data_IF_653718901304
#
_entry.id   IF_653718901304
#
_cell.length_a   1.000
_cell.length_b   1.000
_cell.length_c   1.000
_cell.angle_alpha   90.00
_cell.angle_beta   90.00
_cell.angle_gamma   90.00
#
_symmetry.space_group_name_H-M   'P 1'
#
loop_
_entity.id
_entity.type
_entity.pdbx_description
1 polymer ?
#
# COMPACT_ATOMS: atom_id res chain seq x y z
N UNK A 1 -20.04 4.13 31.61
CA UNK A 1 -20.33 3.26 30.52
C UNK A 1 -20.01 3.98 29.45
N UNK A 2 -18.81 3.17 28.51
CA UNK A 2 -18.42 3.52 27.20
C UNK A 2 -18.50 2.73 26.55
N UNK A 3 -19.68 2.69 25.42
CA UNK A 3 -20.27 2.00 24.33
C UNK A 3 -19.50 3.11 23.32
N UNK A 4 -18.10 2.93 22.82
CA UNK A 4 -17.29 3.02 21.69
C UNK A 4 -17.76 2.31 20.67
N UNK A 5 -18.80 2.44 19.71
CA UNK A 5 -19.53 1.47 18.77
C UNK A 5 -18.25 1.19 18.19
N UNK A 6 -17.49 -0.14 18.19
CA UNK A 6 -16.67 -0.32 17.03
C UNK A 6 -17.46 -0.50 15.68
N UNK A 7 -17.50 0.79 15.15
CA UNK A 7 -17.90 0.94 13.73
C UNK A 7 -17.23 -0.05 12.65
N UNK A 8 -18.31 -1.67 12.58
CA UNK A 8 -18.11 -2.24 11.58
C UNK A 8 -16.92 -2.07 10.42
N UNK A 9 -15.79 -1.83 10.52
CA UNK A 9 -15.13 -1.64 9.31
C UNK A 9 -14.93 -2.15 8.16
N UNK A 10 -15.87 -1.48 7.00
CA UNK A 10 -16.67 -2.08 5.74
C UNK A 10 -15.59 -2.73 5.14
N UNK A 11 -15.20 -3.60 4.75
CA UNK A 11 -13.52 -4.19 4.34
C UNK A 11 -14.06 -3.73 2.73
N UNK A 12 -13.44 -2.69 2.46
CA UNK A 12 -13.60 -2.42 1.27
C UNK A 12 -12.11 -3.27 0.57
N UNK A 13 -13.05 -4.47 -0.23
CA UNK A 13 -12.16 -5.64 -1.17
C UNK A 13 -11.23 -4.49 -2.05
N UNK A 14 -9.67 -5.43 -2.07
CA UNK A 14 -8.87 -4.73 -2.66
C UNK A 14 -9.80 -4.29 -4.40
N UNK A 15 -10.03 -3.11 -4.99
CA UNK A 15 -10.21 -3.02 -6.15
C UNK A 15 -9.84 -3.93 -7.10
N UNK A 16 -10.34 -4.57 -8.51
CA UNK A 16 -9.45 -5.04 -9.29
C UNK A 16 -8.77 -4.75 -10.06
N UNK A 17 -7.21 -4.82 -10.76
CA UNK A 17 -6.75 -4.04 -11.34
C UNK A 17 -7.13 -3.71 -12.89
N UNK A 18 -7.82 -4.59 -13.28
CA UNK A 18 -8.20 -4.34 -14.49
C UNK A 18 -9.23 -3.39 -14.36
N UNK A 19 -10.34 -3.48 -13.36
CA UNK A 19 -11.12 -2.49 -13.55
C UNK A 19 -10.65 -1.18 -12.97
N UNK A 20 -9.30 -1.12 -12.44
CA UNK A 20 -9.03 0.37 -12.03
C UNK A 20 -8.15 0.40 -13.82
N UNK A 21 -7.76 -0.01 -14.73
CA UNK A 21 -6.86 0.22 -15.30
C UNK A 21 -8.52 0.56 -16.60
N UNK A 22 -9.29 -0.06 -16.78
CA UNK A 22 -10.52 0.31 -17.38
C UNK A 22 -11.17 2.00 -17.05
N UNK A 23 -10.97 2.16 -15.72
CA UNK A 23 -11.20 3.37 -15.45
C UNK A 23 -10.64 4.45 -15.53
N UNK A 24 -9.39 4.30 -15.44
CA UNK A 24 -8.33 5.42 -15.93
C UNK A 24 -8.41 5.57 -17.29
N UNK A 25 -8.69 4.62 -18.27
CA UNK A 25 -8.82 4.61 -19.67
C UNK A 25 -9.56 5.67 -20.20
N UNK A 26 -11.02 5.32 -19.44
CA UNK A 26 -12.42 6.12 -19.69
C UNK A 26 -12.30 7.24 -19.46
N UNK A 27 -11.64 7.77 -18.02
CA UNK A 27 -11.77 9.09 -17.69
C UNK A 27 -10.41 9.97 -18.60
N UNK A 28 -9.38 9.38 -18.67
CA UNK A 28 -8.59 9.96 -19.78
C UNK A 28 -9.05 10.40 -20.75
N UNK A 29 -9.84 9.19 -21.82
CA UNK A 29 -9.84 9.37 -22.82
C UNK A 29 -11.34 10.43 -23.02
N UNK A 30 -12.14 10.00 -22.42
CA UNK A 30 -13.40 11.39 -22.00
C UNK A 30 -12.84 12.65 -22.12
N UNK A 31 -11.78 12.75 -21.25
CA UNK A 31 -11.10 14.22 -21.10
C UNK A 31 -10.11 14.96 -22.36
N UNK A 32 -9.53 14.33 -23.58
CA UNK A 32 -9.19 14.48 -24.16
C UNK A 32 -7.64 13.88 -24.27
N UNK A 33 -7.04 13.00 -23.13
CA UNK A 33 -5.88 13.00 -22.95
C UNK A 33 -5.44 11.82 -23.41
N UNK A 34 -4.16 12.06 -24.23
CA UNK A 34 -3.14 10.77 -24.97
C UNK A 34 -2.83 9.94 -23.53
N UNK A 35 -2.66 8.58 -23.53
CA UNK A 35 -1.97 7.70 -22.52
C UNK A 35 -1.95 6.34 -23.29
N UNK A 36 -0.74 5.70 -22.92
CA UNK A 36 -0.81 4.11 -23.87
C UNK A 36 -1.14 3.40 -22.66
N UNK A 37 -1.16 2.16 -23.27
CA UNK A 37 -1.28 0.68 -22.82
C UNK A 37 -0.96 0.29 -21.50
N UNK A 38 0.22 0.52 -21.86
CA UNK A 38 1.49 0.16 -20.91
C UNK A 38 1.28 0.96 -19.40
N UNK A 39 1.01 2.15 -20.01
CA UNK A 39 1.08 3.52 -18.44
C UNK A 39 0.09 3.16 -17.71
N UNK A 40 -1.23 3.13 -18.58
CA UNK A 40 -2.67 1.96 -17.82
C UNK A 40 -1.92 1.20 -16.83
N UNK A 41 -1.48 0.02 -17.46
CA UNK A 41 -1.06 -0.99 -16.21
C UNK A 41 -0.49 -0.92 -15.70
N UNK A 42 0.55 0.34 -15.42
CA UNK A 42 1.52 0.39 -14.46
C UNK A 42 0.54 1.14 -13.60
N UNK A 43 0.30 2.31 -13.88
CA UNK A 43 -1.05 3.11 -13.10
C UNK A 43 -1.90 2.14 -12.30
N UNK A 44 -2.21 0.64 -12.53
CA UNK A 44 -3.27 0.08 -11.77
C UNK A 44 -2.47 -0.55 -10.71
N UNK A 45 -1.48 -0.99 -11.13
CA UNK A 45 0.07 -1.72 -10.64
C UNK A 45 -0.10 -1.07 -9.55
N UNK A 46 0.49 0.81 -9.48
CA UNK A 46 0.84 1.00 -8.58
C UNK A 46 -0.21 1.90 -7.06
N UNK A 47 -1.29 0.96 -7.96
CA UNK A 47 -2.34 1.49 -6.55
C UNK A 47 -2.53 -0.10 -5.72
N UNK A 48 -2.17 -1.40 -6.09
CA UNK A 48 -2.43 -2.49 -5.50
C UNK A 48 -3.55 -2.42 -5.45
N UNK A 49 -4.47 -1.85 -6.07
CA UNK A 49 -6.09 -2.31 -5.66
C UNK A 49 -6.92 -1.18 -4.31
N UNK A 50 -5.79 -0.46 -4.09
CA UNK A 50 -6.00 0.22 -2.73
C UNK A 50 -6.54 1.67 -3.17
N UNK A 51 -7.92 1.79 -2.88
CA UNK A 51 -9.12 2.80 -3.31
C UNK A 51 -8.76 4.21 -3.10
N UNK A 52 -7.38 4.36 -1.66
CA UNK A 52 -7.09 6.34 -1.90
C UNK A 52 -5.57 5.99 -2.97
N UNK A 53 -4.83 5.23 -3.02
CA UNK A 53 -3.82 4.95 -3.60
C UNK A 53 -4.60 5.51 -5.59
N UNK A 54 -5.58 4.79 -5.62
CA UNK A 54 -6.28 4.86 -6.95
C UNK A 54 -6.65 6.22 -6.90
N UNK A 55 -7.63 6.86 -6.32
CA UNK A 55 -7.60 8.03 -6.45
C UNK A 55 -6.65 9.62 -6.23
N UNK A 56 -5.75 8.99 -5.63
CA UNK A 56 -4.71 10.21 -5.68
C UNK A 56 -3.66 9.99 -6.70
N UNK A 57 -3.74 8.87 -7.75
CA UNK A 57 -2.62 8.52 -8.28
C UNK A 57 -3.50 9.36 -9.49
N UNK A 58 -4.43 9.13 -9.77
CA UNK A 58 -5.27 9.32 -11.02
C UNK A 58 -5.38 11.27 -10.82
N UNK A 59 -5.74 11.78 -9.37
CA UNK A 59 -5.56 13.29 -9.47
C UNK A 59 -4.21 13.77 -9.93
N UNK A 60 -2.86 13.32 -9.33
CA UNK A 60 -1.91 13.77 -9.56
C UNK A 60 -1.28 14.02 -11.52
N UNK A 61 -1.77 12.72 -11.38
CA UNK A 61 -1.81 12.27 -13.12
C UNK A 61 -1.85 13.41 -14.21
N UNK A 62 -3.27 13.87 -13.32
CA UNK A 62 -4.21 14.83 -14.34
C UNK A 62 -3.96 16.33 -13.85
N UNK A 63 -3.03 16.36 -12.51
CA UNK A 63 -2.70 17.67 -12.21
C UNK A 63 -1.53 18.28 -12.86
N UNK A 64 -0.52 17.03 -13.24
CA UNK A 64 0.74 17.31 -13.74
C UNK A 64 0.60 17.61 -15.13
N UNK A 65 -0.16 16.89 -15.83
CA UNK A 65 -0.71 16.47 -17.43
C UNK A 65 -1.46 17.87 -18.17
N UNK A 66 -2.22 18.26 -17.16
CA UNK A 66 -3.49 19.68 -17.11
C UNK A 66 -2.81 20.31 -18.90
N UNK A 67 -1.60 20.60 -18.75
CA UNK A 67 -1.49 21.31 -20.08
C UNK A 67 -1.06 20.90 -21.50
N UNK A 68 -0.22 19.62 -21.10
CA UNK A 68 0.33 18.39 -22.35
C UNK A 68 -0.21 17.44 -22.76
N UNK A 69 -1.92 17.00 -21.80
CA UNK A 69 -2.41 16.46 -22.49
C UNK A 69 -2.00 14.72 -22.87
N UNK A 70 -0.75 14.32 -21.97
CA UNK A 70 -0.06 13.50 -22.33
C UNK A 70 -0.02 12.44 -20.79
N UNK A 71 0.01 11.56 -20.96
CA UNK A 71 0.39 10.60 -19.86
C UNK A 71 1.01 9.38 -20.42
N UNK A 72 2.67 9.41 -19.86
CA UNK A 72 3.59 8.35 -20.37
C UNK A 72 3.93 8.53 -19.03
N UNK A 73 5.53 6.77 -18.86
CA UNK A 73 6.11 6.52 -17.74
C UNK A 73 6.84 7.26 -17.21
N UNK A 74 7.23 8.80 -17.97
CA UNK A 74 8.01 9.54 -17.53
C UNK A 74 6.97 10.52 -16.87
N UNK A 75 6.09 10.59 -17.03
CA UNK A 75 4.85 11.69 -16.17
C UNK A 75 5.08 11.12 -14.50
N UNK A 76 4.59 9.59 -15.09
CA UNK A 76 4.06 8.68 -13.73
C UNK A 76 5.68 8.61 -12.99
N UNK A 77 6.71 8.51 -13.92
CA UNK A 77 7.95 8.99 -12.10
C UNK A 77 8.07 10.14 -11.92
N UNK A 78 7.92 11.54 -12.72
CA UNK A 78 7.69 12.76 -12.19
C UNK A 78 6.57 12.90 -10.99
N UNK A 79 5.67 11.97 -10.79
CA UNK A 79 4.59 12.58 -10.20
C UNK A 79 4.83 11.61 -8.82
N UNK A 80 5.99 10.22 -8.97
CA UNK A 80 6.04 9.40 -7.92
C UNK A 80 6.39 10.05 -6.62
N UNK A 81 7.20 10.74 -6.59
CA UNK A 81 7.19 11.51 -5.44
C UNK A 81 6.43 11.99 -4.56
N UNK A 82 5.72 13.09 -5.25
CA UNK A 82 4.77 13.50 -4.60
C UNK A 82 3.20 12.12 -4.31
N UNK A 83 3.72 11.36 -5.10
CA UNK A 83 2.32 10.48 -4.54
C UNK A 83 2.36 9.58 -3.88
N UNK A 84 4.54 9.42 -3.58
CA UNK A 84 4.89 8.80 -2.01
C UNK A 84 4.99 9.40 -0.77
N UNK A 85 4.88 10.58 -0.96
CA UNK A 85 4.56 11.43 0.20
C UNK A 85 3.22 11.60 0.69
N UNK A 86 2.13 12.03 -0.18
CA UNK A 86 0.70 12.10 -0.06
C UNK A 86 0.25 10.52 0.77
N UNK A 87 0.67 9.56 0.18
CA UNK A 87 0.78 8.29 0.70
C UNK A 87 1.06 8.05 2.01
N UNK A 88 1.90 8.44 2.30
CA UNK A 88 2.95 8.23 3.67
C UNK A 88 1.93 9.16 4.81
N UNK A 89 1.73 10.79 4.57
CA UNK A 89 1.11 11.72 5.17
C UNK A 89 -0.25 11.20 5.46
N UNK A 90 -1.20 11.15 4.06
CA UNK A 90 -2.67 10.82 4.55
C UNK A 90 -3.12 9.26 5.32
N UNK A 91 -2.69 8.26 4.86
CA UNK A 91 -2.86 7.31 4.98
C UNK A 91 -1.45 6.52 6.27
N UNK A 92 -0.57 6.28 5.65
CA UNK A 92 0.39 5.21 5.89
C UNK A 92 1.15 5.61 7.68
N UNK A 93 1.17 6.83 8.17
CA UNK A 93 1.58 7.58 9.09
C UNK A 93 0.63 7.09 10.56
N UNK A 94 -0.93 7.32 9.81
CA UNK A 94 -2.36 7.50 11.04
C UNK A 94 -2.20 5.24 10.86
N UNK A 95 -1.91 4.73 9.84
CA UNK A 95 -1.90 3.65 9.88
C UNK A 95 -1.01 2.95 10.64
N UNK A 96 0.54 3.08 10.73
CA UNK A 96 1.47 2.46 11.62
C UNK A 96 1.12 3.21 12.85
N UNK A 97 0.70 4.39 13.21
CA UNK A 97 1.19 5.17 14.00
C UNK A 97 -0.34 4.14 15.24
N UNK A 98 -1.07 3.78 14.50
CA UNK A 98 -2.18 3.11 15.10
C UNK A 98 -1.61 1.66 15.57
N UNK A 99 -0.57 0.86 15.19
CA UNK A 99 -0.27 -0.30 15.18
C UNK A 99 0.53 -0.03 16.40
N UNK A 100 0.55 -1.32 17.33
CA UNK A 100 1.13 -1.90 18.80
C UNK A 100 2.71 -1.99 18.48
N UNK A 101 3.68 -1.72 19.41
CA UNK A 101 4.89 -1.80 19.16
C UNK A 101 5.45 -3.37 18.74
N UNK A 102 4.86 -4.15 19.00
CA UNK A 102 5.06 -5.52 18.26
C UNK A 102 4.39 -5.51 17.34
N UNK A 103 3.26 -5.41 16.88
CA UNK A 103 2.91 -5.14 15.44
C UNK A 103 3.67 -4.47 14.50
N UNK A 104 4.58 -3.48 14.46
CA UNK A 104 5.48 -2.62 14.65
C UNK A 104 6.80 -3.90 13.89
N UNK A 105 6.94 -4.55 15.36
CA UNK A 105 8.53 -5.45 15.35
C UNK A 105 8.29 -6.59 13.90
N UNK A 106 7.08 -7.02 13.68
CA UNK A 106 6.29 -7.59 13.00
C UNK A 106 6.56 -7.25 11.45
N UNK A 107 5.68 -5.75 10.92
CA UNK A 107 6.08 -5.66 9.79
C UNK A 107 7.65 -4.78 9.54
N UNK A 108 8.40 -4.00 10.40
CA UNK A 108 10.25 -4.11 10.48
C UNK A 108 10.62 -5.57 9.91
N UNK A 109 10.35 -6.64 10.56
CA UNK A 109 10.56 -8.17 9.92
C UNK A 109 10.35 -8.49 8.64
N UNK A 110 9.49 -8.12 8.30
CA UNK A 110 8.57 -8.56 7.12
C UNK A 110 9.53 -7.44 5.65
N UNK A 111 9.10 -6.26 6.74
CA UNK A 111 9.83 -5.50 5.25
C UNK A 111 11.71 -5.49 5.07
N UNK A 112 11.88 -6.16 5.42
CA UNK A 112 13.40 -6.52 5.51
C UNK A 112 14.05 -7.60 4.42
N UNK A 113 12.75 -8.37 4.16
CA UNK A 113 12.84 -9.59 3.33
C UNK A 113 12.52 -8.43 1.79
N UNK A 114 13.25 -8.80 0.92
CA UNK A 114 13.48 -8.72 -0.46
C UNK A 114 12.35 -8.80 -1.42
N UNK A 115 11.66 -9.90 -0.98
CA UNK A 115 10.64 -10.05 -1.96
C UNK A 115 9.31 -9.71 -1.58
N UNK A 116 8.14 -9.37 -2.16
CA UNK A 116 6.65 -9.13 -2.40
C UNK A 116 6.02 -10.43 -1.68
N UNK A 117 6.30 -11.62 -1.60
CA UNK A 117 5.98 -12.17 -0.81
C UNK A 117 6.57 -12.71 0.43
N UNK A 118 6.39 -13.04 1.98
CA UNK A 118 7.61 -13.18 2.86
C UNK A 118 6.52 -14.64 3.93
N UNK A 119 7.90 -15.77 3.70
CA UNK A 119 6.98 -16.72 4.29
C UNK A 119 7.19 -16.19 5.89
N UNK A 120 6.27 -16.80 6.75
CA UNK A 120 5.96 -16.16 8.11
C UNK A 120 6.94 -17.09 8.41
N UNK A 121 7.78 -18.65 7.98
CA UNK A 121 9.10 -18.91 8.82
C UNK A 121 10.60 -17.93 9.08
N UNK A 122 10.74 -17.15 7.80
CA UNK A 122 11.57 -16.16 7.71
C UNK A 122 11.14 -15.01 8.70
N UNK A 123 10.14 -14.83 8.96
CA UNK A 123 9.62 -13.93 9.44
C UNK A 123 9.59 -14.20 11.23
N UNK A 124 9.27 -15.13 11.45
CA UNK A 124 9.55 -15.76 12.55
C UNK A 124 11.04 -15.94 13.06
N UNK A 125 11.99 -16.24 12.20
CA UNK A 125 13.38 -16.41 12.46
C UNK A 125 13.96 -15.39 12.50
N UNK A 126 13.89 -13.85 12.29
CA UNK A 126 14.06 -12.39 12.24
C UNK A 126 13.64 -12.03 13.52
N UNK A 127 12.41 -12.29 13.71
CA UNK A 127 11.88 -11.84 15.07
C UNK A 127 12.26 -12.54 16.45
N UNK A 128 13.00 -13.91 16.59
CA UNK A 128 13.90 -14.79 17.31
C UNK A 128 12.35 -14.74 18.17
N UNK A 129 10.83 -15.15 18.08
CA UNK A 129 9.91 -15.34 19.20
C UNK A 129 9.33 -16.50 19.03
N UNK A 130 8.32 -16.72 19.96
CA UNK A 130 7.91 -17.84 19.73
C UNK A 130 6.65 -18.11 18.88
N UNK A 131 6.48 -19.65 17.99
CA UNK A 131 5.16 -19.74 17.46
C UNK A 131 3.94 -18.71 17.41
N UNK A 132 3.48 -19.51 18.61
CA UNK A 132 1.88 -18.41 18.94
C UNK A 132 2.11 -16.37 19.12
N UNK A 133 3.46 -16.19 19.43
CA UNK A 133 3.28 -15.02 19.47
C UNK A 133 3.04 -14.07 17.72
N UNK A 134 4.02 -14.93 16.95
CA UNK A 134 4.20 -14.37 15.80
C UNK A 134 2.64 -14.68 15.03
N UNK A 135 1.79 -15.45 15.12
CA UNK A 135 0.52 -16.32 14.66
C UNK A 135 -0.44 -14.94 15.49
N UNK A 136 -0.76 -14.60 16.46
CA UNK A 136 -0.99 -14.01 16.75
C UNK A 136 -1.46 -11.94 16.14
N UNK A 137 -0.09 -11.80 16.35
CA UNK A 137 0.38 -10.52 15.71
C UNK A 137 -0.03 -10.74 13.99
N UNK A 138 0.19 -11.56 12.85
CA UNK A 138 -0.25 -12.00 12.27
C UNK A 138 -1.37 -12.00 11.72
N UNK A 139 -2.81 -12.49 13.07
CA UNK A 139 -3.89 -12.44 12.73
C UNK A 139 -4.09 -11.06 12.82
N UNK A 140 -3.71 -10.30 14.05
CA UNK A 140 -3.99 -8.48 14.24
C UNK A 140 -3.84 -8.22 12.87
N UNK A 141 -2.69 -8.08 12.06
CA UNK A 141 -2.52 -7.56 10.96
C UNK A 141 -3.57 -7.70 9.86
N UNK A 142 -3.88 -9.07 9.72
CA UNK A 142 -4.65 -9.40 8.51
C UNK A 142 -5.94 -8.32 9.20
N UNK A 143 -6.52 -8.66 10.08
CA UNK A 143 -7.75 -8.06 10.56
C UNK A 143 -7.53 -6.57 10.48
N UNK A 144 -6.75 -5.82 10.69
CA UNK A 144 -6.21 -4.45 10.32
C UNK A 144 -5.68 -4.17 8.81
N UNK A 145 -5.74 -5.32 8.05
CA UNK A 145 -5.66 -5.14 6.40
C UNK A 145 -4.75 -4.23 5.67
N UNK A 146 -3.50 -4.66 7.02
CA UNK A 146 -2.08 -3.97 6.36
C UNK A 146 -1.31 -5.12 5.84
N UNK A 147 -1.53 -6.19 6.22
CA UNK A 147 -1.37 -7.57 5.23
C UNK A 147 -2.24 -8.46 4.43
N UNK A 148 -2.12 -9.34 3.96
CA UNK A 148 -2.64 -10.31 3.15
C UNK A 148 -2.19 -11.77 2.86
N UNK A 149 -2.95 -12.65 2.70
CA UNK A 149 -2.18 -14.16 3.08
C UNK A 149 -2.09 -14.24 1.00
N UNK A 150 -1.16 -14.84 0.86
CA UNK A 150 -0.84 -14.77 -0.72
C UNK A 150 -1.20 -16.37 -0.96
N UNK A 151 -0.27 -17.45 0.05
CA UNK A 151 -0.26 -18.50 -0.34
C UNK A 151 -0.09 -19.76 1.29
N UNK A 152 -0.28 -20.95 1.26
CA UNK A 152 -0.32 -21.32 2.23
C UNK A 152 1.62 -20.92 3.18
N UNK A 153 1.14 -20.02 4.21
CA UNK A 153 2.45 -19.92 5.19
C UNK A 153 2.92 -18.37 4.42
N UNK A 154 2.46 -17.46 3.87
CA UNK A 154 3.25 -16.56 2.96
C UNK A 154 2.20 -15.42 3.16
N UNK A 155 2.79 -14.13 3.19
CA UNK A 155 1.73 -13.05 3.47
C UNK A 155 2.32 -11.73 2.43
N UNK A 156 2.02 -10.95 2.47
CA UNK A 156 2.33 -9.66 1.48
C UNK A 156 1.77 -8.43 1.77
N UNK A 157 2.05 -7.28 1.96
CA UNK A 157 1.87 -6.31 2.05
C UNK A 157 0.84 -5.90 1.19
N UNK A 158 -0.16 -5.22 1.60
CA UNK A 158 -1.65 -5.01 1.26
C UNK A 158 -1.25 -3.88 0.46
N UNK A 159 -0.74 -2.53 1.07
CA UNK A 159 -0.67 -1.45 0.56
C UNK A 159 0.66 -1.18 -0.14
N UNK A 160 0.24 0.00 -1.39
CA UNK A 160 1.25 0.17 -1.79
C UNK A 160 2.33 0.63 -1.35
N UNK A 161 3.39 0.29 -1.60
CA UNK A 161 4.59 0.88 -1.59
C UNK A 161 5.21 1.01 -0.08
N UNK A 162 4.37 0.34 0.95
CA UNK A 162 4.43 0.14 2.47
C UNK A 162 5.27 -0.95 2.89
N UNK A 163 6.37 -1.09 2.45
CA UNK A 163 7.49 -2.10 2.25
C UNK A 163 8.49 -1.10 2.53
N UNK A 164 8.33 0.10 1.81
CA UNK A 164 9.44 1.70 1.92
C UNK A 164 9.35 2.57 2.99
N UNK A 165 7.98 2.54 2.93
CA UNK A 165 7.43 3.26 3.80
C UNK A 165 7.88 2.91 5.58
N UNK A 166 7.57 1.55 5.74
CA UNK A 166 8.20 0.65 7.27
C UNK A 166 9.75 0.92 7.07
N UNK A 167 10.45 0.49 6.01
CA UNK A 167 12.06 0.59 6.14
C UNK A 167 12.44 2.14 6.41
N UNK A 168 11.98 3.03 6.01
CA UNK A 168 12.12 4.06 6.45
C UNK A 168 11.74 4.81 7.58
N UNK A 169 10.41 4.50 7.71
CA UNK A 169 10.23 4.80 9.80
C UNK A 169 11.10 4.03 10.44
N UNK A 170 11.33 2.44 10.24
CA UNK A 170 12.21 2.19 11.24
C UNK A 170 13.61 2.91 11.42
N UNK A 171 14.52 3.60 10.19
CA UNK A 171 15.86 4.53 10.43
C UNK A 171 15.71 5.45 11.01
N UNK A 172 14.12 6.08 11.12
CA UNK A 172 13.98 7.72 11.79
C UNK A 172 13.81 7.32 13.15
N UNK A 173 13.14 6.26 13.51
CA UNK A 173 12.71 5.68 15.08
C UNK A 173 14.31 5.16 15.57
N UNK A 174 15.12 4.65 14.74
CA UNK A 174 16.94 4.60 15.57
C UNK A 174 17.50 5.40 15.56
N UNK A 175 17.22 6.90 14.96
CA UNK A 175 17.81 8.23 15.26
C UNK A 175 17.73 9.04 16.10
N UNK A 176 16.28 8.75 16.78
CA UNK A 176 16.03 9.33 18.07
C UNK A 176 15.78 8.51 19.16
#
# INVERSE_FOLDING_TARGET
>A
MTFILRGKRIALSSLNLTQIEYSYRNVFSEASYSVEDGTLIEMAVMTKGYSYAFQLLGYLAWKKAKHTKIIDANLLEQIKPEYLLELDQNAYTKIFDGLSNQDRKFLYAMAQSDKNRVLIKDIRQRINRPSNFVANYRRRLLDDQVIKVTNYGEVAFTLPFFREYVLKRQVFEELE
#
